data_IF_460291453397
#
_entry.id   IF_460291453397
#
_cell.length_a   1.000
_cell.length_b   1.000
_cell.length_c   1.000
_cell.angle_alpha   90.00
_cell.angle_beta   90.00
_cell.angle_gamma   90.00
#
_symmetry.space_group_name_H-M   'P 1'
#
loop_
_entity.id
_entity.type
_entity.pdbx_description
1 polymer ?
#
# COMPACT_ATOMS: atom_id res chain seq x y z
N UNK A 1 2.10 -82.47 39.16
CA UNK A 1 2.74 -82.45 38.00
C UNK A 1 2.17 -81.80 37.33
N UNK A 2 2.87 -80.12 37.30
CA UNK A 2 3.09 -79.23 36.26
C UNK A 2 1.94 -78.99 34.92
N UNK A 3 1.70 -77.73 34.25
CA UNK A 3 1.62 -76.54 34.40
C UNK A 3 0.70 -75.92 33.44
N UNK A 4 0.51 -74.65 34.29
CA UNK A 4 -0.02 -73.47 33.06
C UNK A 4 0.60 -73.04 32.34
N UNK A 5 0.21 -71.94 31.63
CA UNK A 5 0.29 -70.36 31.45
C UNK A 5 -0.34 -69.93 31.24
N UNK A 6 -0.91 -68.48 31.27
CA UNK A 6 -1.13 -67.15 30.91
C UNK A 6 -0.91 -66.65 29.87
N UNK A 7 -1.83 -66.20 28.93
CA UNK A 7 -1.69 -64.97 27.89
C UNK A 7 -2.93 -64.50 27.81
N UNK A 8 -3.20 -63.01 28.90
CA UNK A 8 -3.50 -61.78 28.63
C UNK A 8 -4.17 -61.53 26.98
N UNK A 9 -5.14 -60.94 27.60
CA UNK A 9 -6.06 -59.61 27.22
C UNK A 9 -5.07 -59.09 26.16
N UNK A 10 -6.28 -58.28 24.92
CA UNK A 10 -6.59 -57.31 24.30
C UNK A 10 -7.48 -57.35 23.76
N UNK A 11 -8.41 -55.96 24.24
CA UNK A 11 -9.58 -55.70 23.63
C UNK A 11 -9.22 -54.63 22.66
N UNK A 12 -9.12 -54.61 21.88
CA UNK A 12 -8.97 -52.75 20.64
C UNK A 12 -10.42 -52.59 20.18
N UNK A 13 -10.84 -51.20 21.56
CA UNK A 13 -12.22 -50.97 21.10
C UNK A 13 -11.36 -49.91 20.09
N UNK A 14 -12.15 -50.30 19.16
CA UNK A 14 -11.99 -49.16 17.93
C UNK A 14 -12.77 -47.76 18.20
N UNK A 15 -12.50 -46.47 18.44
CA UNK A 15 -13.10 -44.94 18.34
C UNK A 15 -13.04 -44.85 17.10
N UNK A 16 -14.43 -43.90 16.70
CA UNK A 16 -14.50 -43.24 15.54
C UNK A 16 -13.55 -42.59 15.88
N UNK A 17 -12.74 -41.87 14.41
CA UNK A 17 -12.06 -41.03 14.67
C UNK A 17 -13.38 -39.90 14.10
N UNK A 18 -13.14 -38.52 14.28
CA UNK A 18 -13.90 -37.37 13.57
C UNK A 18 -13.75 -37.04 12.16
N UNK A 19 -13.88 -36.73 11.13
CA UNK A 19 -13.89 -36.09 9.84
C UNK A 19 -13.64 -34.90 10.26
N UNK A 20 -12.26 -34.58 10.35
CA UNK A 20 -11.69 -33.10 9.66
C UNK A 20 -12.61 -32.34 8.80
N UNK A 21 -13.26 -31.15 9.06
CA UNK A 21 -13.88 -30.57 8.25
C UNK A 21 -13.21 -30.35 6.81
N UNK A 22 -13.24 -30.64 5.64
CA UNK A 22 -13.20 -29.90 4.77
C UNK A 22 -13.95 -28.34 4.56
N UNK A 23 -13.44 -27.71 4.92
CA UNK A 23 -13.92 -26.41 4.76
C UNK A 23 -12.79 -25.59 3.50
N UNK A 24 -13.16 -25.06 2.73
CA UNK A 24 -12.55 -24.77 0.95
C UNK A 24 -11.57 -23.86 1.21
N UNK A 25 -10.31 -24.37 1.06
CA UNK A 25 -9.38 -23.19 0.85
C UNK A 25 -9.43 -22.21 -0.31
N UNK A 26 -10.46 -22.35 -1.24
CA UNK A 26 -10.84 -21.55 -2.24
C UNK A 26 -11.66 -20.53 -2.00
N UNK A 27 -12.61 -20.39 -0.89
CA UNK A 27 -13.49 -18.91 -0.39
C UNK A 27 -12.15 -18.28 0.54
N UNK A 28 -11.27 -18.80 0.38
CA UNK A 28 -10.51 -18.14 1.74
C UNK A 28 -9.42 -17.01 0.74
N UNK A 29 -9.13 -17.36 -0.68
CA UNK A 29 -8.47 -16.73 -1.46
C UNK A 29 -8.71 -16.02 -2.08
N UNK A 30 -10.53 -15.89 -2.69
CA UNK A 30 -11.25 -15.04 -3.10
C UNK A 30 -11.03 -13.79 -2.42
N UNK A 31 -11.05 -14.09 -1.22
CA UNK A 31 -11.73 -12.74 -0.23
C UNK A 31 -10.11 -11.99 0.02
N UNK A 32 -8.94 -12.54 -0.22
CA UNK A 32 -7.48 -12.25 -0.53
C UNK A 32 -7.74 -11.19 -1.84
N UNK A 33 -8.43 -11.76 -2.74
CA UNK A 33 -8.02 -11.36 -3.78
C UNK A 33 -9.02 -10.12 -4.41
N UNK A 34 -10.24 -10.61 -3.83
CA UNK A 34 -10.99 -9.10 -4.28
C UNK A 34 -10.95 -7.65 -3.14
N UNK A 35 -9.65 -7.48 -3.11
CA UNK A 35 -9.43 -6.40 -1.88
C UNK A 35 -8.03 -5.30 -2.29
N UNK A 36 -7.46 -5.78 -3.44
CA UNK A 36 -5.90 -5.76 -4.04
C UNK A 36 -6.19 -5.00 -4.56
N UNK A 37 -5.73 -3.27 -4.36
CA UNK A 37 -5.54 -2.17 -5.37
C UNK A 37 -3.37 -2.52 -6.01
N UNK A 38 -3.62 -3.16 -7.51
CA UNK A 38 -2.88 -3.20 -8.34
C UNK A 38 -2.88 -1.79 -8.70
N UNK A 39 -1.35 -1.49 -9.88
CA UNK A 39 -1.35 -0.41 -10.14
C UNK A 39 -2.47 -0.64 -11.76
N UNK A 40 -2.67 -1.41 -12.39
CA UNK A 40 -3.70 -1.56 -13.17
C UNK A 40 -4.94 -1.02 -12.47
N UNK A 41 -5.41 -1.53 -11.24
CA UNK A 41 -7.11 -1.35 -10.50
C UNK A 41 -6.76 0.22 -10.65
N UNK A 42 -5.92 0.79 -10.14
CA UNK A 42 -5.48 1.92 -9.67
C UNK A 42 -6.03 3.07 -10.57
N UNK A 43 -5.13 2.72 -12.06
CA UNK A 43 -5.53 3.28 -13.21
C UNK A 43 -6.81 3.29 -13.33
N UNK A 44 -7.89 2.22 -13.27
CA UNK A 44 -9.22 2.23 -13.63
C UNK A 44 -9.95 2.91 -13.12
N UNK A 45 -9.35 2.80 -11.71
CA UNK A 45 -10.42 3.67 -10.84
C UNK A 45 -10.28 5.30 -10.44
N UNK A 46 -9.40 6.18 -11.22
CA UNK A 46 -8.77 7.16 -11.06
C UNK A 46 -9.47 7.54 -12.22
N UNK A 47 -9.80 6.59 -13.73
CA UNK A 47 -10.07 6.85 -14.86
C UNK A 47 -11.95 6.57 -14.59
N UNK A 48 -12.27 5.78 -13.99
CA UNK A 48 -13.73 6.03 -13.89
C UNK A 48 -14.54 6.45 -13.07
N UNK A 49 -13.93 7.23 -12.44
CA UNK A 49 -14.25 8.44 -11.69
C UNK A 49 -13.97 9.60 -11.87
N UNK A 50 -13.25 10.00 -13.00
CA UNK A 50 -13.08 11.28 -13.66
C UNK A 50 -11.92 12.03 -12.64
N UNK A 51 -11.22 11.70 -12.22
CA UNK A 51 -10.27 12.03 -11.41
C UNK A 51 -9.65 13.38 -11.59
N UNK A 52 -9.28 13.83 -10.91
CA UNK A 52 -8.76 15.77 -11.28
C UNK A 52 -7.23 15.24 -10.88
N UNK A 53 -6.71 14.34 -10.23
CA UNK A 53 -5.47 13.56 -10.42
C UNK A 53 -5.07 13.09 -11.55
N UNK A 54 -5.93 13.05 -12.91
CA UNK A 54 -5.53 12.86 -14.21
C UNK A 54 -5.77 13.84 -15.29
N UNK A 55 -6.50 14.79 -14.43
CA UNK A 55 -6.80 16.23 -15.41
C UNK A 55 -6.06 17.14 -15.05
N UNK A 56 -5.01 17.71 -16.10
CA UNK A 56 -4.59 19.25 -15.46
C UNK A 56 -4.61 20.10 -16.98
N UNK A 57 -4.02 19.56 -18.18
CA UNK A 57 -4.11 20.16 -19.15
C UNK A 57 -4.03 19.15 -20.44
N UNK A 58 -4.31 19.84 -21.97
CA UNK A 58 -4.45 19.04 -22.56
C UNK A 58 -2.90 18.04 -23.26
N UNK A 59 -2.02 18.58 -22.72
CA UNK A 59 -0.57 17.75 -22.62
C UNK A 59 -0.16 17.05 -21.51
N UNK A 60 -1.05 16.65 -20.96
CA UNK A 60 -0.91 16.40 -19.49
C UNK A 60 -0.84 14.93 -20.16
N UNK A 61 0.15 13.93 -19.73
CA UNK A 61 -0.13 12.30 -20.07
C UNK A 61 0.10 11.73 -18.93
N UNK A 62 -0.84 11.09 -18.44
CA UNK A 62 -0.27 9.81 -17.08
C UNK A 62 0.90 9.15 -17.98
N UNK A 63 1.91 8.40 -17.60
CA UNK A 63 3.10 7.93 -17.58
C UNK A 63 2.94 6.27 -17.16
N UNK A 64 3.11 6.37 -15.88
CA UNK A 64 3.23 5.23 -15.12
C UNK A 64 2.11 4.93 -13.92
N UNK A 65 1.90 4.12 -13.37
CA UNK A 65 1.35 3.56 -12.29
C UNK A 65 2.47 2.77 -10.99
N UNK A 66 2.60 2.64 -10.23
CA UNK A 66 3.71 2.29 -9.15
C UNK A 66 3.33 1.63 -7.80
N UNK A 67 3.50 0.40 -7.69
CA UNK A 67 3.17 -0.06 -6.27
C UNK A 67 3.99 -0.12 -5.64
N UNK A 68 4.03 0.80 -4.26
CA UNK A 68 4.93 0.78 -2.93
C UNK A 68 4.73 -0.41 -1.95
N UNK A 69 3.82 -0.43 -1.58
CA UNK A 69 3.56 -1.24 -0.76
C UNK A 69 1.84 -1.35 0.31
N UNK A 70 1.89 -2.56 0.87
CA UNK A 70 0.73 -2.53 2.01
C UNK A 70 1.24 -3.01 3.37
N UNK A 71 0.23 -2.16 3.72
CA UNK A 71 -0.19 -2.89 5.72
C UNK A 71 -0.98 -2.88 5.88
N UNK A 72 -2.11 -3.67 6.30
CA UNK A 72 -3.47 -4.41 6.38
C UNK A 72 -3.75 -4.45 5.13
N UNK A 73 -5.19 -3.25 5.50
CA UNK A 73 -6.01 -2.88 4.34
C UNK A 73 -5.52 -1.68 3.44
N UNK A 74 -4.14 -1.25 3.78
CA UNK A 74 -3.45 0.15 3.15
C UNK A 74 -2.70 -0.16 1.90
N UNK A 75 -2.64 0.68 0.85
CA UNK A 75 -2.02 0.12 0.07
C UNK A 75 -1.31 1.78 -0.58
N UNK A 76 -0.08 1.61 -1.10
CA UNK A 76 0.45 3.30 -1.44
C UNK A 76 0.84 3.04 -3.08
N UNK A 77 0.27 3.84 -3.84
CA UNK A 77 0.73 3.88 -5.45
C UNK A 77 0.95 5.36 -5.72
N UNK A 78 2.25 4.99 -6.52
CA UNK A 78 2.61 6.14 -7.63
C UNK A 78 1.97 6.04 -9.16
N UNK A 79 1.90 7.66 -8.58
CA UNK A 79 1.17 8.47 -10.33
C UNK A 79 2.05 9.24 -10.73
N UNK A 80 2.81 8.74 -11.57
CA UNK A 80 4.00 9.65 -12.52
C UNK A 80 3.43 10.01 -13.69
N UNK A 81 3.07 11.93 -14.14
CA UNK A 81 2.70 12.34 -15.16
C UNK A 81 3.69 13.00 -15.48
N UNK A 82 3.60 13.27 -17.04
CA UNK A 82 4.47 14.41 -17.99
C UNK A 82 3.08 15.26 -18.28
N UNK A 83 3.66 16.68 -18.11
CA UNK A 83 2.71 17.61 -18.10
C UNK A 83 3.58 18.95 -19.28
N UNK A 84 3.00 19.02 -20.04
CA UNK A 84 3.20 20.08 -21.57
C UNK A 84 4.07 19.90 -22.00
N UNK A 85 4.88 20.40 -23.38
CA UNK A 85 5.99 20.38 -24.35
C UNK A 85 7.27 20.45 -23.39
N UNK A 86 7.36 20.57 -22.24
CA UNK A 86 8.91 20.58 -21.46
C UNK A 86 9.23 18.94 -21.03
N UNK A 87 8.18 18.47 -21.27
CA UNK A 87 8.53 17.21 -20.43
C UNK A 87 9.10 17.11 -19.31
N UNK A 88 8.17 17.76 -18.24
CA UNK A 88 8.17 17.84 -16.34
C UNK A 88 7.77 16.72 -15.95
N UNK A 89 8.56 16.23 -14.90
CA UNK A 89 7.86 15.08 -14.63
C UNK A 89 7.12 14.97 -13.19
N UNK A 90 6.15 15.06 -12.70
CA UNK A 90 5.30 14.77 -11.49
C UNK A 90 4.89 13.75 -10.61
N UNK A 91 5.32 13.50 -9.74
CA UNK A 91 4.70 12.42 -9.09
C UNK A 91 3.65 12.69 -7.85
N UNK A 92 2.56 11.73 -8.07
CA UNK A 92 1.65 11.52 -6.61
C UNK A 92 1.93 10.60 -5.54
N UNK A 93 1.01 10.62 -4.59
CA UNK A 93 1.55 9.30 -3.52
C UNK A 93 -0.31 9.54 -2.98
N UNK A 94 -0.66 8.12 -4.04
CA UNK A 94 -2.21 7.92 -3.14
C UNK A 94 -1.91 6.71 -2.77
N UNK A 95 -3.11 6.98 -1.29
CA UNK A 95 -2.98 6.19 -0.10
C UNK A 95 -4.66 5.91 -0.53
N UNK A 96 -4.79 4.45 -0.61
CA UNK A 96 -6.30 3.66 -0.77
C UNK A 96 -6.05 2.76 0.69
N UNK A 97 -6.99 2.59 0.97
CA UNK A 97 -7.88 1.70 2.17
C UNK A 97 -9.15 0.98 1.30
N UNK A 98 -8.61 -0.45 1.30
CA UNK A 98 -8.87 -1.63 0.31
C UNK A 98 -9.08 -1.03 -0.90
N UNK A 99 -10.11 -0.64 -1.63
CA UNK A 99 -10.40 -0.51 -2.78
C UNK A 99 -11.54 1.05 -2.62
N UNK A 100 -11.11 1.77 -1.79
CA UNK A 100 -11.11 3.47 -1.56
C UNK A 100 -10.34 4.28 -1.59
N UNK A 101 -9.87 5.40 -2.23
CA UNK A 101 -8.66 6.06 -2.45
C UNK A 101 -9.60 7.27 -0.93
N UNK A 102 -8.47 7.17 0.07
CA UNK A 102 -8.50 8.17 1.20
C UNK A 102 -8.02 9.22 0.94
N UNK A 103 -6.94 9.96 -0.07
CA UNK A 103 -6.40 10.73 -0.35
C UNK A 103 -5.22 10.61 -1.10
N UNK A 104 -4.75 12.03 -1.43
CA UNK A 104 -3.33 12.01 -1.87
C UNK A 104 -2.30 12.59 -1.40
N UNK A 105 -1.09 12.84 -1.51
CA UNK A 105 -0.39 13.95 -1.50
C UNK A 105 0.07 14.08 -3.17
N UNK A 106 -0.01 15.52 -3.76
CA UNK A 106 0.28 15.75 -5.71
C UNK A 106 1.25 16.56 -5.62
N UNK A 107 2.06 15.93 -6.66
CA UNK A 107 3.50 17.23 -7.07
C UNK A 107 4.84 16.20 -5.82
N UNK A 108 4.24 15.33 -4.81
CA UNK A 108 5.75 15.06 -4.42
C UNK A 108 7.28 15.00 -5.24
N UNK A 109 8.45 15.41 -4.24
CA UNK A 109 9.60 15.78 -4.77
C UNK A 109 10.52 14.35 -5.69
N UNK A 110 10.06 13.41 -4.95
CA UNK A 110 10.41 12.03 -4.98
C UNK A 110 9.64 11.07 -4.94
N UNK A 111 9.61 9.66 -5.59
CA UNK A 111 8.41 8.83 -5.23
C UNK A 111 9.76 8.01 -3.94
N UNK A 112 8.94 6.71 -3.14
CA UNK A 112 9.51 6.38 -1.80
C UNK A 112 10.12 5.01 -2.71
N UNK A 113 11.32 4.41 -1.68
CA UNK A 113 11.63 2.65 -2.17
C UNK A 113 10.92 1.76 -1.81
N UNK A 114 9.87 2.23 -1.04
CA UNK A 114 8.75 0.91 -0.25
C UNK A 114 8.34 1.58 0.54
N UNK A 115 7.14 0.61 1.30
CA UNK A 115 6.50 0.69 2.64
C UNK A 115 6.88 -0.28 3.48
N UNK A 116 7.36 -0.33 4.50
CA UNK A 116 7.87 -1.53 5.72
C UNK A 116 6.49 -1.89 6.45
N UNK A 117 6.91 -3.04 7.10
CA UNK A 117 5.64 -4.19 7.39
C UNK A 117 4.78 -3.12 8.96
N UNK A 118 5.45 -1.98 8.95
CA UNK A 118 4.68 -0.84 10.03
C UNK A 118 3.98 -0.31 9.57
N UNK A 119 3.99 0.24 8.15
CA UNK A 119 3.50 1.36 7.15
C UNK A 119 4.61 2.33 7.06
N UNK A 120 5.45 2.35 7.48
CA UNK A 120 6.40 2.97 7.49
C UNK A 120 6.74 3.76 6.25
N UNK A 121 6.72 4.28 5.03
CA UNK A 121 6.82 5.19 3.98
C UNK A 121 8.55 5.13 3.90
N UNK A 122 9.40 4.20 3.13
CA UNK A 122 10.63 4.51 2.81
C UNK A 122 11.20 5.42 2.03
N UNK A 123 11.90 6.53 1.77
CA UNK A 123 12.53 7.04 0.83
C UNK A 123 13.59 6.99 0.32
N UNK A 124 14.78 6.64 -0.81
CA UNK A 124 15.96 7.00 -0.98
C UNK A 124 16.51 7.49 -0.44
N UNK A 125 17.98 7.49 -0.37
CA UNK A 125 19.07 7.86 0.33
C UNK A 125 18.92 9.23 -0.07
N UNK A 126 19.14 10.35 0.33
CA UNK A 126 19.31 11.27 -0.08
C UNK A 126 18.05 12.42 -0.18
N UNK A 127 17.26 11.44 -0.05
CA UNK A 127 15.60 12.57 -0.14
C UNK A 127 15.24 12.23 2.12
N UNK A 128 14.96 13.21 2.56
CA UNK A 128 14.77 13.80 3.85
C UNK A 128 13.17 13.85 3.53
N UNK A 129 12.08 13.28 4.37
CA UNK A 129 11.23 13.74 4.10
C UNK A 129 10.35 13.13 5.45
N UNK A 130 9.57 13.61 5.83
CA UNK A 130 9.10 13.91 7.30
C UNK A 130 7.70 14.96 7.24
N UNK A 131 6.83 14.84 8.53
CA UNK A 131 5.47 15.11 8.07
C UNK A 131 5.45 16.31 9.46
N UNK A 132 5.03 17.44 8.28
CA UNK A 132 4.81 19.34 8.37
C UNK A 132 4.54 19.26 9.93
N UNK A 133 5.37 20.03 10.68
CA UNK A 133 5.35 20.34 12.77
C UNK A 133 5.86 18.80 13.51
N UNK A 134 6.72 18.25 12.64
CA UNK A 134 6.92 17.11 13.42
C UNK A 134 8.17 16.55 12.78
N UNK A 135 9.26 15.58 13.19
CA UNK A 135 10.10 14.73 12.69
C UNK A 135 9.62 13.91 12.11
N UNK A 136 8.56 13.24 12.17
CA UNK A 136 7.64 11.59 12.63
C UNK A 136 7.65 11.85 10.53
N UNK A 137 7.96 10.12 10.12
CA UNK A 137 7.99 9.95 8.89
C UNK A 137 5.98 9.39 8.97
N UNK A 138 6.13 9.69 7.45
CA UNK A 138 4.53 9.32 6.84
C UNK A 138 4.84 7.84 7.18
N UNK A 139 3.50 7.91 7.84
CA UNK A 139 3.12 6.29 8.13
C UNK A 139 1.71 6.14 7.55
N UNK A 140 1.65 4.91 6.61
CA UNK A 140 0.21 4.53 6.00
C UNK A 140 -0.60 4.13 6.94
N UNK A 141 -0.50 3.04 8.10
CA UNK A 141 -1.00 2.85 8.47
C UNK A 141 -1.96 3.99 9.51
N UNK A 142 -1.27 5.39 9.46
CA UNK A 142 -2.32 5.92 10.60
C UNK A 142 -3.22 6.48 10.26
N UNK A 143 -4.22 7.12 11.12
CA UNK A 143 -5.62 7.46 11.13
C UNK A 143 -5.91 8.81 10.07
N UNK A 144 -4.34 9.33 10.45
CA UNK A 144 -4.48 10.89 10.36
C UNK A 144 -3.48 11.43 9.41
N UNK A 145 -3.44 12.29 8.52
CA UNK A 145 -2.24 12.80 7.36
C UNK A 145 -2.03 14.19 7.24
N UNK A 146 -0.88 14.53 7.48
CA UNK A 146 -0.23 15.76 7.47
C UNK A 146 0.38 16.50 6.15
N UNK A 147 0.98 17.74 6.03
CA UNK A 147 1.62 17.72 4.89
C UNK A 147 3.11 17.04 4.88
N UNK A 148 3.65 16.11 3.59
CA UNK A 148 4.48 15.80 3.33
C UNK A 148 5.81 16.43 3.24
N UNK A 149 6.93 16.60 3.81
CA UNK A 149 7.69 17.94 3.25
C UNK A 149 9.17 17.10 3.22
N UNK A 150 9.66 17.26 1.85
CA UNK A 150 10.90 16.76 1.27
C UNK A 150 11.87 17.37 1.04
N UNK A 151 13.26 17.07 1.08
CA UNK A 151 14.25 17.75 0.72
C UNK A 151 15.47 17.10 0.18
N UNK A 152 15.84 17.28 -0.64
CA UNK A 152 17.00 16.61 -1.82
C UNK A 152 18.06 17.04 -0.92
N UNK A 153 19.15 15.97 -0.70
CA UNK A 153 20.49 16.22 -0.26
C UNK A 153 21.65 16.54 -1.34
N UNK A 154 22.35 17.72 -1.22
CA UNK A 154 23.18 18.20 -2.25
C UNK A 154 23.04 19.72 -3.49
N UNK A 155 21.71 19.86 -3.30
CA UNK A 155 21.00 21.17 -3.72
C UNK A 155 22.15 22.22 -3.30
N UNK A 156 22.94 22.41 -4.32
CA UNK A 156 23.92 23.74 -3.48
C UNK A 156 23.39 24.93 -4.04
N UNK A 157 22.12 25.34 -4.23
CA UNK A 157 21.26 26.57 -4.51
C UNK A 157 20.48 26.75 -2.86
N UNK A 158 20.58 27.48 -2.50
CA UNK A 158 19.89 27.81 -1.07
C UNK A 158 18.33 28.13 -1.19
N UNK A 159 17.87 27.43 -2.54
CA UNK A 159 16.50 28.37 -3.04
C UNK A 159 15.74 26.74 -3.09
N UNK A 160 16.01 25.48 -3.38
CA UNK A 160 15.13 24.46 -3.27
C UNK A 160 14.85 24.09 -1.12
N UNK A 161 14.17 24.56 -1.27
CA UNK A 161 13.23 24.99 0.31
C UNK A 161 12.74 23.99 -0.17
N UNK A 162 12.83 22.97 1.36
CA UNK A 162 11.89 21.96 1.56
C UNK A 162 10.51 22.08 0.72
N UNK A 163 10.19 21.11 0.15
CA UNK A 163 8.94 21.24 -0.35
C UNK A 163 7.92 20.30 0.15
N UNK A 164 6.89 21.51 0.66
CA UNK A 164 5.73 20.58 1.72
C UNK A 164 4.57 20.85 0.96
N UNK A 165 4.24 18.89 0.35
CA UNK A 165 2.95 19.17 -0.46
C UNK A 165 1.56 18.58 0.98
N UNK A 166 1.04 19.21 0.69
CA UNK A 166 -0.70 18.95 1.43
C UNK A 166 -0.98 17.97 1.24
N UNK A 167 -1.43 16.81 2.36
CA UNK A 167 -2.79 16.05 2.11
C UNK A 167 -3.87 16.30 1.44
N UNK A 168 -4.42 16.05 0.63
CA UNK A 168 -5.30 15.97 0.06
C UNK A 168 -6.64 14.74 0.38
N UNK A 169 -6.82 15.01 1.38
CA UNK A 169 -8.54 13.74 1.27
C UNK A 169 -9.69 13.82 0.19
N UNK A 170 -10.00 12.73 -0.23
CA UNK A 170 -11.08 12.44 -0.69
C UNK A 170 -12.35 12.11 -0.16
N UNK A 171 -13.13 12.78 0.12
CA UNK A 171 -14.23 12.67 0.42
C UNK A 171 -15.33 12.20 -0.45
N UNK A 172 -15.69 10.69 0.33
CA UNK A 172 -16.76 10.15 -0.36
C UNK A 172 -18.11 11.03 -0.81
N UNK A 173 -17.79 11.19 -1.55
CA UNK A 173 -19.54 11.90 -2.36
C UNK A 173 -20.38 10.46 -1.96
#
# INVERSE_FOLDING_TARGET
MLLQPLLLVSLLAALPLPAAADAPLAELADAAAASLVTPEWAERYLYSRNSALLDDSFNDHVMSFYYFGRVAQRTLIGLERVRGDDYEQFFSLLVFEDTHLLGYYRNVLSFPSGVSDSGDVQFPRGVNAHLQGSDALLNIALPAFSALCQRQRGSQTQALAELCVPWTAVHSQ
#
